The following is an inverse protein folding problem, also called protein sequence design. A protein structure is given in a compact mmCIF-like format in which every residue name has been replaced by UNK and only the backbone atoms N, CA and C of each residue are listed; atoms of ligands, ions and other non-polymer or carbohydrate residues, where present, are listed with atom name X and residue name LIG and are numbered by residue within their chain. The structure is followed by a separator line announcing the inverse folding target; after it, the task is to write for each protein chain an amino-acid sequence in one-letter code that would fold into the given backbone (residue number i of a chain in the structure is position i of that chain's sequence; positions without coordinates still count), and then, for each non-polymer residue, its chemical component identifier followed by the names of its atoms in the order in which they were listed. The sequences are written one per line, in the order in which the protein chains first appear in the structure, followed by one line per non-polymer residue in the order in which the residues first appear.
data_IF_000815035194
#
_entry.id   IF_000815035194
#
_cell.length_a   1.000
_cell.length_b   1.000
_cell.length_c   1.000
_cell.angle_alpha   90.00
_cell.angle_beta   90.00
_cell.angle_gamma   90.00
#
_symmetry.space_group_name_H-M   'P 1'
#
loop_
_entity.id
_entity.type
_entity.pdbx_description
1 polymer ?
#
# COMPACT_ATOMS: atom_id res chain seq x y z
N UNK A 1 17.76 -7.95 -16.84
CA UNK A 1 19.40 -7.79 -16.72
C UNK A 1 19.75 -6.49 -15.75
N UNK A 2 20.01 -6.94 -14.64
CA UNK A 2 20.55 -6.16 -13.66
C UNK A 2 21.83 -5.20 -14.37
N UNK A 3 21.71 -4.10 -14.81
CA UNK A 3 22.96 -2.92 -15.20
C UNK A 3 23.30 -2.54 -13.95
N UNK A 4 24.68 -2.54 -13.61
CA UNK A 4 25.50 -1.71 -12.59
C UNK A 4 25.55 -0.72 -13.49
N UNK A 5 25.94 0.46 -12.86
CA UNK A 5 25.51 1.68 -13.42
C UNK A 5 27.34 1.67 -13.92
N UNK A 6 27.99 1.97 -15.57
CA UNK A 6 29.27 2.14 -15.74
C UNK A 6 30.22 3.04 -15.38
N UNK A 7 31.27 3.48 -15.25
CA UNK A 7 32.57 4.20 -15.18
C UNK A 7 31.95 5.37 -15.06
N UNK A 8 30.82 6.09 -15.44
CA UNK A 8 30.32 7.54 -15.84
C UNK A 8 29.99 7.79 -14.19
N UNK A 9 29.98 6.62 -13.39
CA UNK A 9 29.58 6.82 -12.18
C UNK A 9 30.24 7.98 -11.04
N UNK A 10 31.74 7.97 -11.04
CA UNK A 10 32.35 8.43 -9.82
C UNK A 10 31.96 9.69 -10.21
N UNK A 11 31.94 10.56 -10.94
CA UNK A 11 31.36 12.13 -10.97
C UNK A 11 29.84 12.74 -10.50
N UNK A 12 29.26 11.06 -10.86
CA UNK A 12 27.63 11.39 -9.97
C UNK A 12 27.69 10.88 -9.04
N UNK A 13 28.83 9.35 -8.09
CA UNK A 13 28.66 9.23 -7.10
C UNK A 13 29.30 10.34 -6.34
N UNK A 14 29.70 11.54 -6.58
CA UNK A 14 30.17 12.67 -5.77
C UNK A 14 28.98 13.40 -5.55
N UNK A 15 28.11 13.60 -5.81
CA UNK A 15 26.59 14.19 -5.89
C UNK A 15 25.83 13.31 -4.73
N UNK A 16 26.19 11.90 -5.33
CA UNK A 16 25.34 10.87 -3.91
C UNK A 16 25.99 11.83 -2.27
N UNK A 17 27.52 11.47 -2.44
CA UNK A 17 28.19 12.35 -1.32
C UNK A 17 27.42 13.60 -0.58
N UNK A 18 27.32 14.39 -1.33
CA UNK A 18 26.16 15.33 -0.48
C UNK A 18 25.32 15.21 0.32
N UNK A 19 25.58 15.38 1.27
CA UNK A 19 24.74 14.83 2.83
C UNK A 19 23.39 14.78 2.63
N UNK A 20 23.00 14.52 3.88
CA UNK A 20 21.72 14.28 3.94
C UNK A 20 20.91 16.04 3.88
N UNK A 21 19.63 15.87 2.83
CA UNK A 21 19.15 16.78 2.64
C UNK A 21 18.41 17.30 4.23
N UNK A 22 18.66 18.42 4.65
CA UNK A 22 17.23 18.60 6.04
C UNK A 22 17.42 20.27 5.91
N UNK A 23 16.14 20.58 5.49
CA UNK A 23 15.18 21.95 5.54
C UNK A 23 15.67 22.41 6.97
N UNK A 24 16.13 23.54 6.74
CA UNK A 24 16.28 24.04 8.32
C UNK A 24 14.39 24.21 8.34
N UNK A 25 13.86 24.81 9.12
CA UNK A 25 12.90 25.00 10.16
C UNK A 25 11.96 26.37 8.91
N UNK A 26 12.59 27.69 8.24
CA UNK A 26 12.32 28.52 7.44
C UNK A 26 12.06 27.83 5.96
N UNK A 27 13.30 26.76 5.67
CA UNK A 27 13.20 26.64 3.99
C UNK A 27 11.35 25.07 4.21
N UNK A 28 11.17 24.71 5.16
CA UNK A 28 10.22 23.73 5.39
C UNK A 28 8.96 25.03 5.82
N UNK A 29 8.59 26.19 6.42
CA UNK A 29 7.77 26.80 6.57
C UNK A 29 7.49 27.13 5.09
N UNK A 30 8.89 27.62 4.02
CA UNK A 30 8.34 28.28 2.72
C UNK A 30 7.87 27.68 2.33
N UNK A 31 8.56 25.92 1.66
CA UNK A 31 8.02 24.85 0.92
C UNK A 31 6.44 24.63 1.29
N UNK A 32 5.97 24.60 2.41
CA UNK A 32 5.07 24.31 2.95
C UNK A 32 3.81 25.65 2.66
N UNK A 33 4.13 27.09 2.66
CA UNK A 33 3.17 28.43 3.18
C UNK A 33 3.66 28.69 1.12
N UNK A 34 4.51 28.79 -0.03
CA UNK A 34 4.85 29.07 -0.84
C UNK A 34 5.20 28.54 -1.59
N UNK A 35 5.02 27.43 -2.31
CA UNK A 35 5.43 26.33 -2.77
C UNK A 35 6.53 26.42 -4.19
N UNK A 36 5.80 27.75 -4.84
CA UNK A 36 6.44 28.38 -5.96
C UNK A 36 7.72 28.87 -5.66
N UNK A 37 7.80 29.64 -4.46
CA UNK A 37 9.14 30.08 -4.40
C UNK A 37 10.40 29.09 -3.92
N UNK A 38 9.66 28.28 -3.18
CA UNK A 38 11.04 27.35 -2.88
C UNK A 38 11.79 27.48 -3.61
N UNK A 39 13.18 27.33 -2.84
CA UNK A 39 14.12 26.28 -4.29
C UNK A 39 14.57 25.23 -4.16
N UNK A 40 14.46 24.67 -2.64
CA UNK A 40 14.17 22.79 -3.19
C UNK A 40 13.40 22.11 -3.84
N UNK A 41 11.65 22.64 -3.61
CA UNK A 41 10.84 22.40 -4.74
C UNK A 41 12.03 22.39 -5.90
N UNK A 42 11.78 23.51 -6.56
CA UNK A 42 12.54 24.16 -7.89
C UNK A 42 13.67 23.34 -8.14
N UNK A 43 14.85 22.84 -7.24
CA UNK A 43 15.70 22.36 -7.42
C UNK A 43 15.35 20.61 -7.76
N UNK A 44 14.69 19.80 -7.23
CA UNK A 44 13.69 18.96 -7.01
C UNK A 44 13.53 18.46 -8.58
N UNK A 45 12.45 19.57 -8.78
CA UNK A 45 11.59 19.48 -10.07
C UNK A 45 12.54 19.48 -11.30
N UNK A 46 13.68 20.35 -10.98
CA UNK A 46 14.92 20.22 -12.08
C UNK A 46 15.58 19.21 -12.06
N UNK A 47 16.29 18.64 -11.16
CA UNK A 47 16.60 17.43 -10.91
C UNK A 47 15.85 15.93 -11.83
N UNK A 48 14.97 15.80 -11.61
CA UNK A 48 13.56 14.71 -12.09
C UNK A 48 13.68 15.09 -12.91
N UNK A 49 13.46 16.53 -14.15
CA UNK A 49 13.69 16.51 -15.45
C UNK A 49 15.04 16.36 -16.53
N UNK A 50 16.05 16.14 -15.41
CA UNK A 50 17.26 15.80 -16.04
C UNK A 50 17.31 14.43 -17.06
N UNK A 51 17.93 14.81 -18.45
CA UNK A 51 17.86 13.79 -19.21
C UNK A 51 18.71 12.27 -18.15
N UNK A 52 20.13 12.79 -17.80
CA UNK A 52 20.39 11.75 -16.83
C UNK A 52 19.67 10.91 -15.57
N UNK A 53 19.61 10.01 -15.60
CA UNK A 53 18.81 8.76 -15.23
C UNK A 53 19.04 9.42 -13.38
N UNK A 54 20.33 9.10 -13.25
CA UNK A 54 20.76 8.88 -11.54
C UNK A 54 20.47 10.20 -11.35
N UNK A 55 21.30 11.33 -11.48
CA UNK A 55 20.44 12.83 -11.62
C UNK A 55 18.44 12.49 -10.88
N UNK A 56 18.01 12.44 -12.00
CA UNK A 56 16.56 11.77 -12.05
C UNK A 56 16.16 11.48 -10.72
N UNK A 57 16.80 10.06 -10.33
CA UNK A 57 16.84 9.50 -9.45
C UNK A 57 16.88 9.87 -8.09
N UNK A 58 17.85 10.57 -7.97
CA UNK A 58 18.25 11.22 -6.98
C UNK A 58 17.26 12.49 -6.37
N UNK A 59 17.07 12.84 -7.50
CA UNK A 59 15.55 14.29 -7.26
C UNK A 59 14.41 14.10 -6.76
N UNK A 60 13.94 12.71 -7.45
CA UNK A 60 12.86 11.66 -6.82
C UNK A 60 13.30 11.35 -5.19
N UNK A 61 14.53 10.90 -4.87
CA UNK A 61 14.40 10.20 -3.70
C UNK A 61 14.66 11.54 -2.57
N UNK A 62 15.17 12.52 -3.05
CA UNK A 62 15.21 13.41 -2.01
C UNK A 62 14.44 14.49 -1.31
N UNK A 63 13.22 14.24 -2.78
CA UNK A 63 12.11 14.79 -2.63
C UNK A 63 11.43 13.96 -1.86
N UNK A 64 11.35 13.03 -1.88
CA UNK A 64 10.38 11.59 -0.64
C UNK A 64 11.06 11.45 0.15
N UNK A 65 12.40 12.06 0.61
CA UNK A 65 12.73 11.83 1.86
C UNK A 65 12.49 13.23 2.52
N UNK A 66 12.66 14.28 2.12
CA UNK A 66 12.13 15.74 2.83
C UNK A 66 10.37 15.35 2.74
N UNK A 67 9.82 14.79 1.62
CA UNK A 67 7.98 15.01 1.95
C UNK A 67 7.54 13.91 2.46
N UNK A 68 7.68 13.09 2.40
CA UNK A 68 6.98 12.18 3.33
C UNK A 68 6.64 11.97 4.84
N UNK A 69 7.91 12.51 5.50
CA UNK A 69 7.85 12.81 6.70
C UNK A 69 6.59 13.68 7.10
N UNK A 70 6.00 14.82 6.07
CA UNK A 70 5.51 15.81 6.39
C UNK A 70 4.24 15.55 5.85
N UNK A 71 3.96 15.19 4.82
CA UNK A 71 2.98 13.82 4.86
C UNK A 71 2.10 13.03 5.76
N UNK A 72 3.05 12.68 6.97
CA UNK A 72 2.30 11.85 7.68
C UNK A 72 2.45 12.83 9.06
N UNK A 73 2.74 13.63 9.17
CA UNK A 73 2.53 14.83 10.40
C UNK A 73 1.05 15.64 10.33
N UNK A 74 0.40 15.64 11.40
CA UNK A 74 -1.32 15.56 11.34
C UNK A 74 -1.43 16.91 11.17
N UNK A 75 -0.03 17.53 11.32
CA UNK A 75 -1.07 19.35 11.31
C UNK A 75 -0.30 19.60 9.56
N UNK A 76 -0.12 19.27 8.96
CA UNK A 76 0.45 19.36 7.77
C UNK A 76 -0.47 19.14 6.30
N UNK A 77 -1.87 18.52 6.95
CA UNK A 77 -2.50 18.14 5.28
C UNK A 77 -2.72 19.24 4.23
N UNK A 78 -3.42 20.07 5.11
CA UNK A 78 -3.30 21.17 3.57
C UNK A 78 -2.19 21.60 2.56
N UNK A 79 -1.02 21.65 3.88
CA UNK A 79 0.09 22.23 2.79
C UNK A 79 0.85 21.27 2.29
N UNK A 80 0.87 19.75 2.71
CA UNK A 80 1.24 18.82 1.94
C UNK A 80 0.10 18.72 0.43
N UNK A 81 -0.94 18.81 0.24
CA UNK A 81 -1.71 18.96 -0.65
C UNK A 81 -1.40 20.16 -1.61
N UNK A 82 -0.79 21.18 -1.04
CA UNK A 82 -0.77 22.45 -2.12
C UNK A 82 0.85 22.11 -2.63
N UNK A 83 1.84 21.55 -1.89
CA UNK A 83 3.66 21.12 -2.48
C UNK A 83 2.66 19.73 -3.53
N UNK A 84 2.12 18.80 -3.09
CA UNK A 84 1.82 17.88 -4.07
C UNK A 84 1.30 18.43 -5.34
N UNK A 85 0.28 19.13 -5.37
CA UNK A 85 -0.44 20.21 -6.56
C UNK A 85 0.82 20.85 -7.72
N UNK A 86 1.65 22.03 -6.85
CA UNK A 86 2.61 22.18 -7.17
C UNK A 86 3.71 21.29 -8.18
N UNK A 87 4.29 20.06 -7.74
CA UNK A 87 5.16 19.62 -8.29
C UNK A 87 4.07 18.66 -9.65
N UNK A 88 3.10 18.53 -8.83
CA UNK A 88 2.28 17.99 -10.53
C UNK A 88 2.16 18.59 -11.83
N UNK A 89 1.39 20.06 -11.35
CA UNK A 89 1.57 20.89 -12.56
C UNK A 89 2.92 21.00 -13.01
N UNK A 90 3.92 20.96 -12.54
CA UNK A 90 5.68 21.28 -13.09
C UNK A 90 5.64 19.73 -13.52
N UNK A 91 5.45 18.86 -13.45
CA UNK A 91 5.49 17.78 -14.61
C UNK A 91 6.47 16.69 -13.96
N UNK A 92 6.14 16.62 -12.57
CA UNK A 92 6.88 15.80 -12.13
C UNK A 92 6.67 14.53 -11.84
N UNK A 93 4.97 14.22 -12.91
CA UNK A 93 4.61 12.69 -12.53
C UNK A 93 5.21 11.95 -13.99
N UNK A 94 5.87 12.61 -15.08
CA UNK A 94 6.56 12.37 -16.44
C UNK A 94 7.64 11.49 -15.55
N UNK A 95 8.50 11.79 -14.82
CA UNK A 95 9.70 10.84 -14.67
C UNK A 95 9.68 9.93 -14.02
N UNK A 96 8.52 9.85 -12.50
CA UNK A 96 8.04 9.10 -11.84
C UNK A 96 8.06 7.37 -12.78
N UNK A 97 7.12 8.08 -13.54
CA UNK A 97 5.85 6.98 -14.67
C UNK A 97 7.16 6.14 -15.59
N UNK A 98 8.16 7.51 -16.09
CA UNK A 98 9.00 6.80 -16.51
C UNK A 98 10.01 5.69 -16.08
N UNK A 99 10.75 6.01 -14.37
CA UNK A 99 10.75 4.91 -13.96
C UNK A 99 9.97 3.57 -13.26
N UNK A 100 8.89 3.64 -13.04
CA UNK A 100 8.22 2.72 -13.29
C UNK A 100 7.72 1.66 -14.04
N UNK A 101 7.98 2.07 -15.62
CA UNK A 101 7.79 1.72 -16.80
C UNK A 101 9.05 0.84 -17.07
N UNK A 102 10.19 1.96 -16.90
CA UNK A 102 11.32 1.19 -17.17
C UNK A 102 11.93 0.08 -16.10
N UNK A 103 11.25 0.09 -14.88
CA UNK A 103 11.51 -1.14 -14.08
C UNK A 103 10.43 -2.09 -14.31
N UNK A 104 9.26 -1.81 -14.50
CA UNK A 104 8.22 -2.52 -15.44
C UNK A 104 9.28 -3.69 -16.62
N UNK A 105 9.45 -2.92 -17.57
CA UNK A 105 10.48 -3.56 -18.63
C UNK A 105 11.15 -4.70 -18.04
N UNK A 106 12.00 -4.45 -16.84
CA UNK A 106 13.16 -5.35 -16.41
C UNK A 106 14.21 -4.27 -16.68
N UNK A 107 14.32 -3.14 -16.45
CA UNK A 107 15.34 -2.22 -16.54
C UNK A 107 15.38 -1.83 -15.17
N UNK A 108 16.04 -2.87 -14.30
CA UNK A 108 16.33 -2.62 -13.22
C UNK A 108 17.21 -1.61 -12.58
N UNK A 109 17.43 -0.37 -12.49
CA UNK A 109 18.34 0.59 -12.12
C UNK A 109 18.54 0.01 -10.61
N UNK A 110 20.07 -0.03 -9.89
CA UNK A 110 19.88 -0.08 -8.80
C UNK A 110 21.25 1.31 -8.14
N UNK A 111 21.64 2.00 -7.83
CA UNK A 111 22.53 2.54 -7.55
C UNK A 111 23.00 2.41 -6.03
N UNK A 112 24.21 2.55 -5.70
CA UNK A 112 24.63 2.56 -4.03
C UNK A 112 24.26 3.68 -3.20
N UNK A 113 23.62 3.39 -1.76
CA UNK A 113 22.83 4.40 -0.80
C UNK A 113 24.08 4.81 -0.42
N UNK A 114 24.69 5.89 -0.64
CA UNK A 114 25.87 6.12 0.08
C UNK A 114 25.52 7.22 1.22
N UNK A 115 24.54 7.50 0.86
CA UNK A 115 24.22 8.69 2.39
C UNK A 115 23.44 8.15 3.78
N UNK A 116 23.80 6.92 4.39
CA UNK A 116 23.85 6.52 5.54
C UNK A 116 22.68 6.24 5.88
N UNK A 117 21.55 6.38 5.58
CA UNK A 117 20.21 7.02 5.85
C UNK A 117 18.99 6.10 5.85
N UNK A 118 19.10 5.49 6.71
CA UNK A 118 17.86 4.78 7.62
C UNK A 118 16.62 5.38 7.24
N UNK A 119 16.07 5.33 6.29
CA UNK A 119 14.59 5.58 5.83
C UNK A 119 14.15 5.91 7.08
N UNK A 120 13.21 7.15 6.63
CA UNK A 120 12.75 7.93 7.90
C UNK A 120 12.23 6.89 9.37
N UNK A 121 12.29 7.64 10.68
CA UNK A 121 12.32 6.63 11.58
C UNK A 121 11.19 6.09 11.69
N UNK A 122 9.93 7.09 11.47
CA UNK A 122 8.53 6.40 11.28
C UNK A 122 8.40 5.45 10.31
N UNK A 123 9.47 5.04 9.54
CA UNK A 123 8.84 3.53 9.10
C UNK A 123 9.76 2.63 9.44
N UNK A 124 10.27 2.67 10.25
CA UNK A 124 11.38 1.46 11.45
C UNK A 124 10.66 1.32 12.38
N UNK A 125 8.93 1.48 12.47
CA UNK A 125 8.57 0.40 13.22
C UNK A 125 8.60 -1.48 13.47
N UNK A 126 9.57 -1.38 12.45
CA UNK A 126 9.18 -2.61 11.02
C UNK A 126 10.90 -3.00 11.29
N UNK A 127 11.91 -2.87 12.04
CA UNK A 127 13.57 -4.17 11.74
C UNK A 127 14.05 -4.09 10.64
N UNK A 128 13.84 -3.08 9.95
CA UNK A 128 14.82 -3.21 8.51
C UNK A 128 16.29 -2.93 8.44
N UNK A 129 17.15 -3.79 7.88
CA UNK A 129 18.15 -3.47 7.50
C UNK A 129 18.34 -2.33 6.94
N UNK A 130 19.86 -1.34 7.17
CA UNK A 130 20.12 -0.52 6.35
C UNK A 130 20.73 -0.76 4.86
N UNK A 131 19.71 -0.24 3.96
CA UNK A 131 19.89 -0.20 2.40
C UNK A 131 20.93 -0.08 1.92
N UNK A 132 21.75 -0.63 1.54
CA UNK A 132 23.15 -0.02 1.10
C UNK A 132 22.85 0.08 -0.55
N UNK A 133 21.42 0.43 -1.14
CA UNK A 133 21.10 0.49 -2.74
C UNK A 133 19.97 1.63 -2.68
N UNK A 134 19.61 1.84 -3.88
CA UNK A 134 18.09 2.84 -4.73
C UNK A 134 17.93 2.09 -5.39
N UNK A 135 16.77 1.51 -5.30
CA UNK A 135 16.18 0.94 -6.38
C UNK A 135 15.50 2.25 -7.20
N UNK A 136 15.02 2.35 -8.43
CA UNK A 136 14.58 3.26 -9.23
C UNK A 136 12.88 2.88 -8.61
N UNK A 137 13.13 1.44 -9.16
CA UNK A 137 11.41 1.48 -8.65
C UNK A 137 10.96 1.90 -7.67
N UNK A 138 11.18 1.36 -6.51
CA UNK A 138 10.78 2.00 -4.85
C UNK A 138 10.82 3.45 -4.79
N UNK A 139 11.91 4.29 -5.44
CA UNK A 139 12.02 5.98 -4.80
C UNK A 139 10.80 6.07 -5.99
N UNK A 140 10.50 5.61 -7.20
CA UNK A 140 9.50 5.83 -7.99
C UNK A 140 7.97 6.26 -7.66
N UNK A 141 7.73 4.54 -6.94
CA UNK A 141 6.28 3.95 -6.04
C UNK A 141 6.47 5.09 -4.87
N UNK A 142 7.16 5.77 -4.57
CA UNK A 142 7.28 6.20 -3.17
C UNK A 142 7.05 7.52 -3.47
N UNK A 143 7.34 8.37 -4.39
CA UNK A 143 7.67 9.56 -4.85
C UNK A 143 5.90 9.91 -5.46
N UNK A 144 5.38 8.28 -6.33
CA UNK A 144 3.85 8.56 -6.64
C UNK A 144 2.62 8.72 -5.63
N UNK A 145 3.13 7.71 -4.08
CA UNK A 145 2.46 7.65 -2.96
C UNK A 145 2.01 9.33 -2.31
N UNK A 146 3.47 9.22 -2.74
CA UNK A 146 3.58 11.08 -1.94
C UNK A 146 2.41 12.28 -2.58
N UNK A 147 2.43 12.52 -3.66
CA UNK A 147 1.82 12.85 -4.84
C UNK A 147 0.23 12.53 -4.52
N UNK A 148 0.13 11.05 -4.20
CA UNK A 148 -1.95 10.77 -4.12
C UNK A 148 -1.80 11.02 -2.51
N UNK A 149 -2.42 12.45 -1.96
CA UNK A 149 -2.62 13.10 -0.86
C UNK A 149 -4.32 13.20 -1.00
N UNK A 150 -4.96 13.60 -2.09
CA UNK A 150 -6.40 13.81 -2.15
C UNK A 150 -7.05 12.90 -2.82
N UNK A 151 -8.76 13.21 -3.14
CA UNK A 151 -9.04 12.50 -4.45
C UNK A 151 -8.58 13.69 -5.77
N UNK A 152 -8.72 14.95 -5.44
CA UNK A 152 -8.42 15.36 -6.87
C UNK A 152 -7.06 15.18 -7.21
N UNK A 153 -6.05 15.20 -6.54
CA UNK A 153 -4.68 14.81 -7.13
C UNK A 153 -4.54 13.36 -7.53
N UNK A 154 -5.30 12.16 -7.21
CA UNK A 154 -5.77 11.35 -7.49
C UNK A 154 -6.19 11.26 -9.02
N UNK A 155 -7.43 11.64 -9.01
CA UNK A 155 -8.27 12.06 -9.97
C UNK A 155 -7.04 12.79 -10.94
N UNK A 156 -6.39 13.32 -11.35
CA UNK A 156 -5.24 14.17 -12.13
C UNK A 156 -4.24 13.21 -12.65
N UNK A 157 -3.70 13.03 -11.46
CA UNK A 157 -2.74 11.44 -11.95
C UNK A 157 -2.94 10.96 -12.79
N UNK A 158 -4.73 10.05 -11.97
CA UNK A 158 -5.26 9.27 -13.65
C UNK A 158 -5.64 9.86 -14.83
N UNK A 159 -6.06 10.71 -14.67
CA UNK A 159 -6.40 11.63 -15.86
C UNK A 159 -5.16 12.03 -16.84
N UNK A 160 -4.17 11.96 -15.98
CA UNK A 160 -2.58 12.56 -16.81
C UNK A 160 -2.05 11.10 -17.41
N UNK A 161 -2.32 10.13 -16.41
CA UNK A 161 -1.66 8.87 -16.67
C UNK A 161 -3.00 7.63 -16.68
N UNK A 162 -3.62 7.38 -17.82
CA UNK A 162 -4.52 6.44 -17.84
C UNK A 162 -3.78 5.13 -17.40
N UNK A 163 -2.51 4.68 -18.08
CA UNK A 163 -1.89 3.81 -18.20
C UNK A 163 -1.32 3.18 -16.93
N UNK A 164 -1.41 3.99 -15.52
CA UNK A 164 -0.50 3.98 -14.78
C UNK A 164 -1.08 2.72 -14.00
N UNK A 165 -2.16 1.90 -14.53
CA UNK A 165 -2.66 1.11 -13.17
C UNK A 165 -2.38 -0.82 -13.76
N UNK A 166 -2.02 -0.05 -15.16
CA UNK A 166 -1.27 -1.22 -15.86
C UNK A 166 0.09 -1.47 -15.68
N UNK A 167 0.96 -0.18 -15.41
CA UNK A 167 2.21 -0.20 -14.98
C UNK A 167 2.41 -0.36 -13.66
N UNK A 168 1.41 0.00 -13.17
CA UNK A 168 1.89 -1.25 -11.81
C UNK A 168 1.27 -2.08 -11.47
N UNK A 169 0.56 -3.03 -12.14
CA UNK A 169 0.24 -4.39 -12.37
C UNK A 169 1.25 -5.01 -13.32
N UNK A 170 2.12 -4.69 -14.33
CA UNK A 170 3.28 -4.90 -14.71
C UNK A 170 4.22 -5.16 -13.57
N UNK A 171 4.77 -4.02 -13.48
CA UNK A 171 5.52 -3.93 -12.20
C UNK A 171 5.82 -4.63 -10.81
N UNK A 172 4.57 -4.92 -10.82
CA UNK A 172 3.91 -5.89 -9.44
C UNK A 172 4.55 -7.34 -9.91
N UNK A 173 3.70 -7.52 -11.40
CA UNK A 173 4.38 -8.86 -11.39
C UNK A 173 5.70 -9.31 -12.18
N UNK A 174 6.27 -8.18 -12.43
CA UNK A 174 7.75 -8.35 -12.86
C UNK A 174 8.26 -8.84 -11.95
N UNK A 175 7.93 -8.11 -10.59
CA UNK A 175 8.79 -8.06 -8.95
C UNK A 175 8.50 -9.26 -8.38
N UNK A 176 7.82 -10.06 -8.67
CA UNK A 176 7.46 -11.39 -8.46
C UNK A 176 8.57 -12.79 -9.31
N UNK A 177 9.63 -12.37 -9.96
CA UNK A 177 10.39 -12.77 -10.86
C UNK A 177 11.44 -13.21 -10.02
N UNK A 178 12.05 -14.71 -9.69
CA UNK A 178 13.50 -14.43 -8.91
C UNK A 178 14.90 -13.90 -9.42
N UNK A 179 15.12 -13.28 -8.47
CA UNK A 179 16.38 -12.50 -8.82
C UNK A 179 16.18 -10.59 -9.07
N UNK A 180 15.01 -10.19 -8.57
CA UNK A 180 14.41 -8.94 -8.67
C UNK A 180 14.70 -8.42 -7.55
N UNK A 181 15.67 -7.73 -7.36
CA UNK A 181 16.16 -6.91 -6.15
C UNK A 181 15.17 -6.41 -5.50
N UNK A 182 14.99 -6.61 -4.16
CA UNK A 182 13.51 -5.96 -3.39
C UNK A 182 12.33 -6.31 -3.95
N UNK A 183 12.16 -7.56 -4.93
CA UNK A 183 10.78 -7.74 -5.65
C UNK A 183 9.64 -8.20 -4.70
N UNK A 184 10.09 -8.51 -3.20
CA UNK A 184 8.32 -8.33 -2.22
C UNK A 184 8.41 -7.31 -1.46
N UNK A 185 9.82 -6.12 -1.34
CA UNK A 185 9.45 -4.76 -1.20
C UNK A 185 8.08 -3.73 -2.22
N UNK A 186 9.32 -4.32 -3.65
CA UNK A 186 8.42 -3.73 -4.87
C UNK A 186 6.71 -4.19 -4.50
N UNK A 187 6.89 -5.20 -4.20
CA UNK A 187 5.29 -5.92 -4.14
C UNK A 187 4.21 -5.04 -3.10
N UNK A 188 5.18 -4.94 -2.06
CA UNK A 188 4.41 -4.19 -1.07
C UNK A 188 4.14 -2.95 -1.25
N UNK A 189 4.98 -2.00 -1.61
CA UNK A 189 4.81 -0.52 -1.73
C UNK A 189 3.79 -0.45 -2.99
N UNK A 190 3.85 -0.94 -3.84
CA UNK A 190 2.89 -1.27 -5.37
C UNK A 190 1.38 -1.43 -4.36
N UNK A 191 1.23 -2.54 -3.74
CA UNK A 191 -0.02 -2.74 -3.05
C UNK A 191 -0.52 -1.58 -2.17
N UNK A 192 0.34 -0.92 -1.13
CA UNK A 192 0.44 -0.06 -0.63
C UNK A 192 -0.21 1.30 -1.31
N UNK A 193 0.91 1.52 -2.34
CA UNK A 193 0.37 2.86 -2.81
C UNK A 193 -0.80 2.52 -3.32
N UNK A 194 -1.46 1.52 -4.34
CA UNK A 194 -2.67 0.99 -4.88
C UNK A 194 -3.68 1.44 -3.92
N UNK A 195 -3.88 1.04 -2.21
CA UNK A 195 -4.56 1.53 -1.41
C UNK A 195 -5.33 2.74 -1.04
N UNK A 196 -3.54 3.66 -1.16
CA UNK A 196 -3.86 5.04 -0.75
C UNK A 196 -4.86 5.26 -2.30
N UNK A 197 -4.33 5.33 -3.27
CA UNK A 197 -5.48 5.66 -4.41
C UNK A 197 -6.93 5.14 -4.57
N UNK A 198 -6.60 4.10 -4.11
CA UNK A 198 -8.61 3.52 -3.99
C UNK A 198 -9.27 3.69 -3.50
N UNK A 199 -8.56 4.19 -1.93
CA UNK A 199 -9.48 5.18 -0.76
C UNK A 199 -9.92 6.04 -1.47
N UNK A 200 -9.76 7.14 -2.59
CA UNK A 200 -9.83 8.43 -2.92
C UNK A 200 -10.69 7.85 -4.38
N UNK A 201 -10.58 6.68 -4.77
CA UNK A 201 -10.92 6.72 -6.05
C UNK A 201 -12.12 5.49 -6.45
N UNK A 202 -13.33 5.36 -6.05
CA UNK A 202 -14.72 4.54 -6.81
C UNK A 202 -14.12 3.89 -7.92
N UNK A 203 -14.10 4.90 -9.24
CA UNK A 203 -13.86 4.49 -10.44
C UNK A 203 -12.59 3.48 -10.49
N UNK A 204 -11.42 3.69 -10.05
CA UNK A 204 -10.10 2.57 -9.49
C UNK A 204 -10.49 1.58 -9.22
N UNK A 205 -10.93 1.87 -7.76
CA UNK A 205 -11.89 0.03 -7.25
C UNK A 205 -12.23 -0.87 -8.05
N UNK A 206 -13.50 -0.17 -8.62
CA UNK A 206 -14.12 -1.20 -9.53
C UNK A 206 -13.29 -1.37 -10.72
N UNK A 207 -12.59 -0.84 -11.30
CA UNK A 207 -11.87 -1.43 -12.28
C UNK A 207 -10.59 -2.35 -11.48
N UNK A 208 -9.91 -2.08 -10.65
CA UNK A 208 -9.10 -2.95 -10.29
C UNK A 208 -10.03 -4.21 -9.63
N UNK A 209 -10.84 -4.05 -9.23
CA UNK A 209 -11.98 -5.37 -8.88
C UNK A 209 -12.29 -6.36 -10.16
N UNK A 210 -13.05 -5.75 -10.55
CA UNK A 210 -14.11 -6.37 -12.46
C UNK A 210 -13.00 -6.59 -13.31
N UNK A 211 -12.16 -5.82 -13.53
CA UNK A 211 -11.48 -6.31 -14.80
C UNK A 211 -10.17 -6.39 -14.68
N UNK A 212 -9.64 -6.93 -13.49
CA UNK A 212 -8.15 -7.40 -13.27
C UNK A 212 -7.79 -8.41 -11.78
N UNK A 213 -9.19 -9.42 -12.38
CA UNK A 213 -9.34 -10.47 -11.35
C UNK A 213 -8.23 -11.57 -11.05
N UNK A 214 -7.18 -11.27 -12.18
CA UNK A 214 -6.10 -12.33 -11.77
C UNK A 214 -4.96 -11.40 -10.43
N UNK A 215 -4.83 -10.06 -10.97
CA UNK A 215 -3.88 -9.53 -10.40
C UNK A 215 -4.46 -9.04 -8.88
N UNK A 216 -5.98 -9.43 -8.78
CA UNK A 216 -6.09 -9.51 -7.50
C UNK A 216 -5.93 -10.90 -6.32
N UNK A 217 -6.23 -12.02 -7.44
CA UNK A 217 -5.71 -13.26 -7.15
C UNK A 217 -4.29 -13.25 -6.52
N UNK A 218 -3.63 -12.82 -7.43
CA UNK A 218 -1.87 -12.76 -6.89
C UNK A 218 -1.47 -11.50 -5.54
N UNK A 219 -2.51 -10.78 -5.46
CA UNK A 219 -2.42 -9.98 -3.97
C UNK A 219 -2.97 -10.96 -3.05
N UNK A 220 -3.83 -11.45 -3.33
CA UNK A 220 -4.90 -12.22 -2.55
C UNK A 220 -3.42 -13.66 -1.76
N UNK A 221 -3.17 -14.11 -3.04
CA UNK A 221 -1.76 -15.33 -2.78
C UNK A 221 -1.15 -14.48 -1.76
N UNK A 222 0.49 -13.57 -2.59
CA UNK A 222 1.01 -13.01 -1.58
C UNK A 222 0.62 -12.38 -0.22
N UNK A 223 -0.41 -12.20 0.24
CA UNK A 223 -0.67 -11.31 1.51
C UNK A 223 -0.78 -12.73 2.49
N UNK A 224 -1.38 -14.22 2.00
CA UNK A 224 -2.01 -15.27 2.21
C UNK A 224 -0.66 -15.92 2.58
N UNK A 225 0.44 -16.06 1.63
CA UNK A 225 2.09 -16.26 2.18
C UNK A 225 2.89 -15.46 3.10
N UNK A 226 2.37 -14.26 3.52
CA UNK A 226 3.32 -13.62 4.19
C UNK A 226 2.50 -13.01 5.34
N UNK A 227 0.92 -13.28 5.80
CA UNK A 227 0.42 -13.35 6.94
C UNK A 227 0.81 -13.10 7.94
N UNK A 228 2.12 -13.62 8.49
CA UNK A 228 2.90 -13.49 9.59
C UNK A 228 4.05 -12.60 9.71
N UNK A 229 4.44 -12.10 8.51
CA UNK A 229 5.23 -10.71 8.00
C UNK A 229 4.42 -9.13 8.23
N UNK A 230 4.15 -8.78 9.38
CA UNK A 230 2.56 -7.52 9.26
C UNK A 230 3.73 -6.47 8.18
N UNK A 231 4.95 -6.67 7.93
CA UNK A 231 5.51 -5.16 7.30
C UNK A 231 5.11 -5.55 6.06
N UNK A 232 4.92 -6.96 5.49
CA UNK A 232 4.80 -7.57 3.80
C UNK A 232 2.81 -7.37 3.94
N UNK A 233 2.46 -7.87 4.89
CA UNK A 233 1.04 -8.31 4.79
C UNK A 233 0.03 -6.95 4.45
N UNK A 234 0.52 -6.17 5.55
CA UNK A 234 -0.58 -5.03 5.70
C UNK A 234 -1.01 -4.27 4.52
N UNK A 235 -0.11 -3.96 3.62
CA UNK A 235 -0.55 -3.00 2.62
C UNK A 235 -1.27 -3.77 1.14
N UNK A 236 -1.05 -5.25 0.88
CA UNK A 236 -1.56 -5.90 0.26
C UNK A 236 -3.28 -6.74 0.83
N UNK A 237 -3.07 -6.26 2.09
CA UNK A 237 -4.22 -6.64 2.80
C UNK A 237 -5.28 -5.62 2.78
N UNK A 238 -4.81 -4.39 3.61
CA UNK A 238 -5.79 -3.16 2.98
C UNK A 238 -5.97 -2.90 1.60
N UNK A 239 -5.48 -3.24 0.60
CA UNK A 239 -6.11 -3.31 -0.83
C UNK A 239 -7.15 -3.90 -1.13
N UNK A 240 -6.85 -5.62 -0.47
CA UNK A 240 -8.24 -6.70 -0.59
C UNK A 240 -9.15 -5.94 0.19
N UNK A 241 -9.25 -5.44 1.43
CA UNK A 241 -10.42 -5.01 2.41
C UNK A 241 -10.95 -3.70 1.05
N UNK A 242 -10.14 -3.01 0.52
CA UNK A 242 -10.21 -1.96 -0.13
C UNK A 242 -11.41 -2.61 -1.57
N UNK A 243 -11.34 -3.72 -2.06
CA UNK A 243 -11.93 -3.64 -3.18
C UNK A 243 -12.77 -4.59 -3.11
N UNK A 244 -13.58 -5.65 -1.86
CA UNK A 244 -13.80 -6.95 -1.63
C UNK A 244 -15.07 -6.69 -1.64
N UNK A 245 -15.59 -5.57 -1.95
CA UNK A 245 -17.26 -5.17 -1.90
C UNK A 245 -17.81 -5.35 -3.52
N UNK A 246 -16.77 -4.93 -4.82
CA UNK A 246 -16.67 -5.15 -5.78
C UNK A 246 -15.79 -6.44 -6.63
N UNK A 247 -15.64 -7.69 -5.72
CA UNK A 247 -15.06 -8.67 -6.20
C UNK A 247 -16.56 -9.66 -6.52
N UNK A 248 -16.74 -9.79 -7.94
CA UNK A 248 -17.07 -10.83 -8.11
C UNK A 248 -16.54 -12.44 -7.66
N UNK A 249 -17.09 -12.96 -6.97
CA UNK A 249 -16.73 -13.88 -5.77
C UNK A 249 -15.98 -15.24 -6.80
N UNK A 250 -16.57 -15.35 -8.05
CA UNK A 250 -16.26 -16.92 -8.64
C UNK A 250 -15.05 -17.08 -9.25
N UNK A 251 -13.98 -15.98 -9.53
CA UNK A 251 -12.47 -16.77 -9.33
C UNK A 251 -11.65 -16.39 -8.56
N UNK A 252 -11.64 -15.76 -6.96
CA UNK A 252 -11.00 -15.32 -5.91
C UNK A 252 -11.72 -15.92 -4.74
N UNK A 253 -12.60 -16.57 -4.89
CA UNK A 253 -13.34 -16.72 -3.30
C UNK A 253 -12.37 -17.63 -2.39
N UNK A 254 -12.21 -18.64 -2.99
CA UNK A 254 -11.41 -19.76 -2.09
C UNK A 254 -10.20 -19.21 -1.61
N UNK A 255 -9.12 -18.48 -2.55
CA UNK A 255 -7.99 -18.09 -2.24
C UNK A 255 -8.53 -16.92 -1.03
N UNK A 256 -9.54 -16.13 -0.73
CA UNK A 256 -9.71 -15.03 -0.19
C UNK A 256 -10.49 -15.82 1.21
N UNK A 257 -10.86 -17.09 1.09
CA UNK A 257 -11.25 -17.46 2.23
C UNK A 257 -10.21 -17.98 2.74
N UNK A 258 -9.19 -18.76 2.47
CA UNK A 258 -7.75 -19.04 3.05
C UNK A 258 -7.01 -17.76 3.53
N UNK A 259 -7.04 -16.78 3.16
CA UNK A 259 -5.84 -16.09 3.51
C UNK A 259 -7.26 -15.36 4.83
N UNK A 260 -8.57 -15.15 5.01
CA UNK A 260 -9.20 -14.70 5.48
C UNK A 260 -9.07 -16.25 6.70
N UNK A 261 -8.90 -17.21 6.63
CA UNK A 261 -8.54 -17.84 7.96
C UNK A 261 -7.29 -18.21 8.59
N UNK A 262 -6.35 -17.71 7.74
CA UNK A 262 -4.97 -17.20 8.10
C UNK A 262 -4.99 -16.13 8.75
N UNK A 263 -5.73 -15.08 8.31
CA UNK A 263 -5.96 -13.80 9.05
C UNK A 263 -6.18 -14.24 10.50
N UNK A 264 -7.33 -14.18 10.73
CA UNK A 264 -8.12 -15.00 11.81
C UNK A 264 -7.36 -16.16 12.83
N UNK A 265 -6.32 -16.90 12.32
CA UNK A 265 -5.52 -17.65 12.72
C UNK A 265 -4.40 -16.66 13.83
N UNK A 266 -3.58 -16.39 12.86
CA UNK A 266 -2.53 -15.87 12.98
C UNK A 266 -2.26 -14.44 13.32
N UNK A 267 -2.89 -13.31 13.04
CA UNK A 267 -3.31 -11.81 13.49
C UNK A 267 -3.52 -11.81 14.99
N UNK A 268 -2.68 -10.89 15.41
CA UNK A 268 -2.99 -10.25 16.96
C UNK A 268 -3.40 -8.92 17.03
N UNK A 269 -3.77 -8.43 15.44
CA UNK A 269 -4.47 -7.13 15.60
C UNK A 269 -5.66 -6.89 15.19
N UNK A 270 -6.63 -6.18 16.35
CA UNK A 270 -8.00 -6.16 16.10
C UNK A 270 -8.72 -5.70 15.48
N UNK A 271 -7.79 -4.83 14.78
CA UNK A 271 -8.09 -4.17 13.39
C UNK A 271 -7.98 -5.59 11.75
N UNK A 272 -7.44 -6.14 11.69
CA UNK A 272 -7.01 -6.97 10.63
C UNK A 272 -8.43 -8.21 11.15
N UNK A 273 -8.25 -8.70 12.27
CA UNK A 273 -9.26 -9.81 12.91
C UNK A 273 -10.93 -9.35 12.19
N UNK A 274 -10.92 -7.75 12.54
CA UNK A 274 -12.46 -7.08 11.94
C UNK A 274 -12.75 -7.61 10.67
N UNK A 275 -11.32 -7.18 9.96
CA UNK A 275 -11.38 -6.85 8.61
C UNK A 275 -11.49 -8.13 7.58
N UNK A 276 -10.77 -8.85 8.78
CA UNK A 276 -10.88 -10.65 7.96
C UNK A 276 -12.54 -10.80 8.39
N UNK A 277 -13.71 -10.63 9.78
CA UNK A 277 -14.46 -11.18 9.33
C UNK A 277 -15.56 -10.56 8.72
N UNK A 278 -15.34 -9.56 7.92
CA UNK A 278 -15.94 -8.75 7.00
C UNK A 278 -16.05 -8.75 5.51
N UNK A 279 -14.68 -9.46 5.44
CA UNK A 279 -14.17 -10.27 4.25
C UNK A 279 -15.58 -11.36 4.36
N UNK A 280 -15.16 -12.05 5.18
CA UNK A 280 -15.60 -13.57 5.29
C UNK A 280 -16.97 -13.21 5.07
N UNK A 281 -17.75 -12.27 5.62
CA UNK A 281 -19.60 -12.28 5.71
C UNK A 281 -19.43 -11.74 4.62
N UNK A 282 -19.29 -11.11 3.96
CA UNK A 282 -19.15 -10.41 2.46
C UNK A 282 -19.31 -11.99 1.19
N UNK A 283 -18.02 -12.33 1.74
CA UNK A 283 -17.91 -14.03 0.93
C UNK A 283 -19.45 -15.16 1.23
N UNK A 284 -19.35 -14.95 2.42
CA UNK A 284 -21.51 -15.93 2.90
C UNK A 284 -22.18 -15.24 2.41
N UNK A 285 -22.20 -13.94 2.27
CA UNK A 285 -24.08 -13.29 1.94
C UNK A 285 -24.05 -13.76 0.09
N UNK A 286 -23.00 -13.54 -0.44
CA UNK A 286 -22.37 -13.65 -1.99
C UNK A 286 -22.44 -15.37 -2.32
N UNK A 287 -23.11 -16.19 -1.36
CA UNK A 287 -22.89 -17.33 -1.47
C UNK A 287 -21.90 -18.25 -2.23
N UNK A 288 -20.46 -17.78 -1.83
CA UNK A 288 -19.34 -18.12 -2.95
C UNK A 288 -18.63 -19.12 -1.62
N UNK A 289 -19.28 -19.11 -0.38
CA UNK A 289 -18.66 -20.14 0.57
C UNK A 289 -20.06 -20.55 1.40
N UNK A 290 -20.22 -21.98 1.22
CA UNK A 290 -21.22 -22.83 1.96
C UNK A 290 -20.83 -23.19 3.43
N UNK A 291 -19.24 -23.43 3.04
CA UNK A 291 -18.71 -24.32 4.20
C UNK A 291 -17.99 -23.06 4.97
N UNK A 292 -18.45 -23.04 6.60
CA UNK A 292 -17.73 -22.62 7.50
C UNK A 292 -16.08 -23.00 7.82
N UNK A 293 -15.03 -22.39 7.84
CA UNK A 293 -13.79 -23.09 8.10
C UNK A 293 -13.86 -23.76 9.36
N UNK A 294 -13.16 -24.77 9.75
CA UNK A 294 -13.18 -25.97 10.51
C UNK A 294 -12.99 -25.09 12.01
N UNK A 295 -14.29 -25.15 13.33
CA UNK A 295 -14.18 -24.16 13.99
C UNK A 295 -13.13 -24.38 14.96
N UNK A 296 -12.41 -25.21 14.87
CA UNK A 296 -11.30 -25.48 15.33
C UNK A 296 -10.14 -24.96 15.37
N UNK A 297 -9.92 -24.23 14.40
CA UNK A 297 -9.22 -23.42 13.65
C UNK A 297 -8.94 -21.80 14.39
N UNK A 298 -9.96 -21.75 14.70
CA UNK A 298 -10.14 -20.42 15.98
C UNK A 298 -9.63 -20.33 17.01
N UNK A 299 -8.63 -19.34 16.90
CA UNK A 299 -7.72 -19.76 18.92
C UNK A 299 -9.03 -18.50 19.50
N UNK A 300 -10.10 -18.19 18.85
CA UNK A 300 -10.86 -17.11 20.03
C UNK A 300 -12.07 -17.39 20.02
N UNK A 301 -12.92 -17.47 20.82
CA UNK A 301 -14.24 -18.28 20.93
C UNK A 301 -14.85 -16.72 20.52
N UNK A 302 -14.40 -15.54 20.62
CA UNK A 302 -15.24 -14.30 20.26
C UNK A 302 -15.09 -14.51 18.98
N UNK A 303 -13.91 -14.83 17.78
CA UNK A 303 -13.57 -15.25 16.78
C UNK A 303 -14.35 -15.95 16.22
N UNK A 304 -14.97 -17.17 16.80
CA UNK A 304 -16.13 -18.35 16.17
C UNK A 304 -17.34 -17.60 16.25
N UNK A 305 -17.70 -16.49 17.56
CA UNK A 305 -19.14 -16.19 17.94
C UNK A 305 -19.15 -14.75 16.84
N UNK A 306 -18.51 -14.17 16.07
CA UNK A 306 -18.65 -13.18 15.58
C UNK A 306 -18.72 -13.91 13.61
N UNK A 307 -18.43 -15.15 13.60
CA UNK A 307 -18.84 -15.43 12.34
C UNK A 307 -19.91 -16.70 12.16
N UNK A 308 -19.92 -17.10 13.91
CA UNK A 308 -21.25 -18.31 13.46
C UNK A 308 -22.41 -16.85 13.45
N UNK A 309 -23.60 -17.55 12.80
CA UNK A 309 -24.83 -16.50 13.21
C UNK A 309 -25.52 -17.36 14.50
N UNK A 310 -26.25 -16.29 15.18
CA UNK A 310 -27.39 -16.24 16.60
C UNK A 310 -28.03 -17.54 16.36
N UNK A 311 -27.96 -18.36 15.65
CA UNK A 311 -29.53 -19.06 15.31
C UNK A 311 -28.25 -20.70 15.68
N UNK A 312 -26.97 -20.84 15.57
CA UNK A 312 -25.99 -21.54 15.56
C UNK A 312 -25.11 -21.71 16.86
N UNK A 313 -25.53 -20.69 17.79
CA UNK A 313 -24.90 -20.51 19.07
C UNK A 313 -25.61 -21.09 19.85
N UNK A 314 -26.04 -21.36 20.16
CA UNK A 314 -27.01 -22.54 21.31
C UNK A 314 -26.56 -23.59 21.17
N UNK A 315 -26.56 -24.21 20.19
CA UNK A 315 -25.83 -25.62 19.44
C UNK A 315 -24.38 -26.31 19.91
N UNK A 316 -23.57 -24.96 18.98
CA UNK A 316 -21.92 -25.15 19.40
C UNK A 316 -21.48 -24.56 20.93
N UNK A 317 -21.99 -23.64 22.01
CA UNK A 317 -21.35 -23.28 22.82
C UNK A 317 -21.64 -24.48 24.04
N UNK A 318 -22.77 -25.11 23.57
CA UNK A 318 -22.67 -26.56 25.04
C UNK A 318 -21.90 -27.92 24.32
N UNK A 319 -21.30 -28.11 23.28
CA UNK A 319 -20.49 -28.57 22.90
C UNK A 319 -18.88 -28.34 22.88
N UNK A 320 -18.79 -27.13 23.69
CA UNK A 320 -17.09 -26.65 23.78
C UNK A 320 -17.32 -26.03 25.29
N UNK A 321 -18.33 -26.72 26.04
CA UNK A 321 -18.35 -26.50 27.46
C UNK A 321 -18.29 -25.47 28.20
N UNK A 322 -18.26 -24.31 27.19
CA UNK A 322 -18.07 -22.22 28.00
C UNK A 322 -19.88 -21.79 28.88
N UNK A 323 -19.38 -21.47 29.43
CA UNK A 323 -20.43 -21.01 30.54
C UNK A 323 -20.85 -19.66 30.11
N UNK A 324 -21.02 -19.28 29.25
CA UNK A 324 -21.22 -17.70 28.56
C UNK A 324 -22.48 -17.31 29.86
N UNK A 325 -21.55 -16.66 30.94
CA UNK A 325 -22.31 -15.77 32.25
C UNK A 325 -22.28 -14.48 31.51
N UNK A 326 -23.30 -13.70 30.95
CA UNK A 326 -23.77 -12.88 31.38
C UNK A 326 -23.08 -11.31 31.08
N UNK A 327 -22.14 -11.19 30.81
CA UNK A 327 -21.69 -10.02 30.48
C UNK A 327 -21.72 -9.20 29.01
N UNK A 328 -21.17 -10.08 27.68
CA UNK A 328 -21.78 -9.93 26.47
C UNK A 328 -22.30 -8.85 25.47
N UNK A 329 -23.46 -9.47 26.01
CA UNK A 329 -25.00 -9.29 25.08
C UNK A 329 -24.93 -7.76 25.38
N UNK A 330 -24.82 -6.96 26.28
CA UNK A 330 -25.12 -5.45 25.83
C UNK A 330 -24.58 -4.83 25.24
N UNK A 331 -22.97 -5.21 24.48
CA UNK A 331 -22.72 -4.63 23.55
C UNK A 331 -22.83 -4.93 21.80
N UNK A 332 -23.58 -6.02 21.55
CA UNK A 332 -24.15 -6.82 20.41
C UNK A 332 -25.39 -5.63 20.13
N UNK A 333 -26.31 -5.20 21.04
CA UNK A 333 -27.47 -4.73 20.76
C UNK A 333 -27.31 -3.46 20.14
N UNK A 334 -26.20 -2.95 20.05
CA UNK A 334 -25.60 -1.66 19.19
C UNK A 334 -25.62 -1.72 17.39
N UNK A 335 -25.95 -2.93 17.33
CA UNK A 335 -25.91 -3.50 16.09
C UNK A 335 -27.49 -2.85 15.32
N UNK A 336 -27.24 -1.98 14.21
CA UNK A 336 -28.81 -1.55 13.49
C UNK A 336 -29.38 -2.44 13.19
N UNK A 337 -30.36 -2.93 13.71
CA UNK A 337 -31.60 -3.57 12.99
C UNK A 337 -31.81 -3.57 11.05
N UNK A 338 -31.15 -3.84 10.36
CA UNK A 338 -31.68 -3.76 9.40
C UNK A 338 -32.34 -4.95 8.43
N UNK A 339 -33.46 -4.80 8.88
CA UNK A 339 -34.12 -6.56 8.63
C UNK A 339 -36.10 -5.20 7.92
N UNK A 340 -35.48 -4.70 6.39
CA UNK A 340 -36.87 -4.61 5.49
C UNK A 340 -37.78 -5.65 5.72
N UNK A 341 -38.65 -6.30 6.07
CA UNK A 341 -40.08 -7.33 5.74
C UNK A 341 -40.27 -7.28 4.79
N UNK A 342 -40.40 -8.25 3.80
CA UNK A 342 -40.79 -8.54 2.40
C UNK A 342 -42.38 -8.34 2.66
N UNK A 343 -42.91 -7.34 1.89
CA UNK A 343 -44.56 -7.44 1.76
C UNK A 343 -44.86 -7.92 0.32
#
# INVERSE_FOLDING_TARGET
MVRSAGPCTEACLSKVNEGRVQLTDRENLEMLQAPASSTFLKHSLKGAQSKNAVDRLVALREFTHVFLPIVFSVSAGQHAVNVATFMLEGGFLAPIVEGLKAAAGGDWVVVPDLSGSEYPAKCKKHGRAVRTHLSQALVAIHALCSLALDVRLVRFILRTRPDLLNILELLYIAAEKPRVPDGVLIRTEVARTLTRMTAFSEPLRKELAMQNPKFVLRLVTFASENVEEVTIFEGPFCLIANLHHYLELVDVSTAMVELTAKVLLHSQRATDITMGCRIYNHLREKAACSTLPDSRLFKSAVLALAICEADSLEHDARLFGFKLSGLYWSTLEDIPKVVGKPS
#
